data_IF_648134904755
#
_entry.id   IF_648134904755
#
_cell.length_a   1.000
_cell.length_b   1.000
_cell.length_c   1.000
_cell.angle_alpha   90.00
_cell.angle_beta   90.00
_cell.angle_gamma   90.00
#
_symmetry.space_group_name_H-M   'P 1'
#
loop_
_entity.id
_entity.type
_entity.pdbx_description
1 polymer ?
#
# COMPACT_ATOMS: atom_id res chain seq x y z
N UNK A 1 -17.18 17.70 -4.40
CA UNK A 1 -17.14 16.23 -4.29
C UNK A 1 -16.89 15.47 -4.85
N UNK A 2 -16.59 14.14 -5.44
CA UNK A 2 -17.40 13.07 -5.99
C UNK A 2 -18.21 12.47 -5.52
N UNK A 3 -19.31 11.86 -5.26
CA UNK A 3 -20.73 11.73 -4.49
C UNK A 3 -20.28 10.63 -4.73
N UNK A 4 -18.72 9.59 -4.21
CA UNK A 4 -18.62 8.66 -4.67
C UNK A 4 -18.90 7.06 -3.27
N UNK A 5 -19.87 7.93 -2.55
CA UNK A 5 -20.35 7.16 -1.19
C UNK A 5 -22.16 6.58 -1.77
N UNK A 6 -22.59 7.26 -2.77
CA UNK A 6 -24.02 7.27 -3.23
C UNK A 6 -23.96 6.51 -4.89
N UNK A 7 -23.33 7.57 -5.41
CA UNK A 7 -22.98 6.72 -7.03
C UNK A 7 -21.69 5.81 -7.29
N UNK A 8 -21.94 5.06 -8.48
CA UNK A 8 -20.47 3.91 -8.64
C UNK A 8 -19.62 5.08 -9.28
N UNK A 9 -19.71 5.91 -10.10
CA UNK A 9 -18.87 6.79 -10.81
C UNK A 9 -18.35 8.28 -10.29
N UNK A 10 -17.34 8.58 -10.59
CA UNK A 10 -16.95 10.18 -10.30
C UNK A 10 -17.58 11.09 -11.08
N UNK A 11 -18.04 12.22 -10.87
CA UNK A 11 -18.85 12.65 -11.58
C UNK A 11 -18.11 14.11 -12.67
N UNK A 12 -19.10 14.00 -13.99
CA UNK A 12 -17.92 14.77 -14.74
C UNK A 12 -18.30 16.48 -14.13
N UNK A 13 -17.27 17.68 -15.02
CA UNK A 13 -17.60 18.96 -14.71
C UNK A 13 -18.93 19.57 -15.32
N UNK A 14 -19.20 19.39 -16.02
CA UNK A 14 -20.76 19.39 -16.52
C UNK A 14 -21.96 19.19 -15.60
N UNK A 15 -21.88 17.42 -15.15
CA UNK A 15 -22.69 16.79 -14.32
C UNK A 15 -22.57 17.54 -12.97
N UNK A 16 -21.64 18.15 -12.45
CA UNK A 16 -21.13 18.93 -10.87
C UNK A 16 -22.29 20.21 -11.25
N UNK A 17 -21.95 20.58 -12.01
CA UNK A 17 -22.51 22.17 -12.43
C UNK A 17 -24.34 21.96 -12.43
N UNK A 18 -24.90 20.97 -13.37
CA UNK A 18 -26.03 20.35 -13.11
C UNK A 18 -26.62 20.26 -11.87
N UNK A 19 -26.19 19.43 -11.17
CA UNK A 19 -26.15 19.02 -9.64
C UNK A 19 -26.33 19.75 -8.09
N UNK A 20 -25.34 20.88 -8.68
CA UNK A 20 -25.77 22.47 -7.92
C UNK A 20 -26.66 23.33 -8.39
N UNK A 21 -27.45 23.36 -8.89
CA UNK A 21 -28.38 23.86 -9.02
C UNK A 21 -29.61 23.30 -8.40
N UNK A 22 -29.61 21.84 -9.12
CA UNK A 22 -30.75 20.78 -8.16
C UNK A 22 -30.58 21.13 -6.25
N UNK A 23 -29.29 21.07 -5.72
CA UNK A 23 -29.34 21.40 -4.43
C UNK A 23 -29.32 23.21 -4.13
N UNK A 24 -29.19 23.72 -4.96
CA UNK A 24 -29.44 24.90 -4.42
C UNK A 24 -31.19 25.50 -4.84
N UNK A 25 -31.86 24.96 -5.62
CA UNK A 25 -33.45 24.80 -5.04
C UNK A 25 -33.78 23.69 -4.88
N UNK A 26 -33.91 22.88 -4.43
CA UNK A 26 -33.91 21.87 -3.51
C UNK A 26 -33.46 21.45 -2.32
N UNK A 27 -32.52 22.16 -2.11
CA UNK A 27 -31.76 21.78 -0.77
C UNK A 27 -31.27 20.33 -0.84
N UNK A 28 -30.69 19.97 0.59
CA UNK A 28 -29.78 18.73 0.39
C UNK A 28 -30.45 17.61 0.13
N UNK A 29 -31.82 18.17 1.01
CA UNK A 29 -33.21 16.80 0.99
C UNK A 29 -33.52 16.35 -0.72
N UNK A 30 -34.12 17.01 -1.68
CA UNK A 30 -34.44 16.66 -2.74
C UNK A 30 -33.22 16.23 -3.30
N UNK A 31 -31.49 16.85 -3.06
CA UNK A 31 -30.75 16.34 -3.94
C UNK A 31 -30.73 14.99 -3.57
N UNK A 32 -30.93 14.26 -2.37
CA UNK A 32 -30.67 13.00 -2.29
C UNK A 32 -31.34 11.83 -2.51
N UNK A 33 -33.10 12.48 -2.85
CA UNK A 33 -33.99 12.07 -3.05
C UNK A 33 -33.92 11.55 -4.36
N UNK A 34 -33.89 12.97 -5.20
CA UNK A 34 -33.23 12.49 -7.04
C UNK A 34 -32.15 11.65 -7.39
N UNK A 35 -30.82 11.99 -6.57
CA UNK A 35 -30.00 10.79 -6.27
C UNK A 35 -30.20 9.55 -6.41
N UNK A 36 -31.05 8.47 -5.37
CA UNK A 36 -31.51 7.49 -5.13
C UNK A 36 -32.20 7.11 -5.92
N UNK A 37 -33.15 8.19 -6.77
CA UNK A 37 -33.83 7.86 -7.79
C UNK A 37 -33.40 7.54 -9.07
N UNK A 38 -32.39 7.93 -9.22
CA UNK A 38 -31.84 7.73 -10.62
C UNK A 38 -31.84 6.61 -10.58
N UNK A 39 -31.48 5.97 -12.58
CA UNK A 39 -31.71 4.82 -12.64
C UNK A 39 -30.22 4.15 -12.56
N UNK A 40 -29.20 4.87 -12.82
CA UNK A 40 -27.76 4.13 -11.97
C UNK A 40 -27.59 3.88 -10.77
N UNK A 41 -28.42 4.07 -9.56
CA UNK A 41 -28.30 3.90 -8.51
C UNK A 41 -29.28 2.17 -8.46
N UNK A 42 -30.21 2.49 -8.97
CA UNK A 42 -31.32 1.73 -9.27
C UNK A 42 -30.95 0.54 -9.85
N UNK A 43 -30.29 0.53 -10.96
CA UNK A 43 -29.68 -0.72 -11.91
C UNK A 43 -28.33 -1.32 -11.10
N UNK A 44 -27.81 -0.72 -10.05
CA UNK A 44 -26.15 -1.37 -9.39
C UNK A 44 -26.51 -1.36 -8.35
N UNK A 45 -27.48 -1.24 -6.96
CA UNK A 45 -27.91 -1.17 -5.87
C UNK A 45 -29.14 -1.88 -5.80
N UNK A 46 -30.12 -1.12 -5.91
CA UNK A 46 -31.24 -1.59 -5.80
C UNK A 46 -31.94 -1.23 -4.94
N UNK A 47 -32.84 -1.57 -3.94
CA UNK A 47 -33.46 -1.14 -2.37
C UNK A 47 -32.48 -1.75 -1.11
N UNK A 48 -32.57 -2.62 -1.58
CA UNK A 48 -31.85 -3.80 -0.27
C UNK A 48 -30.39 -3.68 -0.11
N UNK A 49 -29.53 -2.86 -0.79
CA UNK A 49 -28.00 -3.45 -0.91
C UNK A 49 -27.44 -1.72 -0.41
N UNK A 50 -26.76 -1.74 0.48
CA UNK A 50 -25.64 -0.58 0.67
C UNK A 50 -24.77 -0.20 -0.44
N UNK A 51 -24.46 0.96 -0.61
CA UNK A 51 -23.69 1.44 -1.53
C UNK A 51 -22.28 1.44 -1.11
N UNK A 52 -21.45 0.78 -2.37
CA UNK A 52 -20.09 0.42 -2.25
C UNK A 52 -19.10 1.08 -3.13
N UNK A 53 -17.82 1.42 -3.53
CA UNK A 53 -16.93 1.59 -4.29
C UNK A 53 -16.74 0.42 -5.22
N UNK A 54 -17.48 0.31 -6.52
CA UNK A 54 -17.48 -0.35 -7.65
C UNK A 54 -16.34 -0.16 -8.29
N UNK A 55 -15.75 -1.47 -9.12
CA UNK A 55 -14.64 -1.26 -9.88
C UNK A 55 -13.15 -0.76 -9.50
N UNK A 56 -12.93 -1.31 -7.96
CA UNK A 56 -11.42 -0.61 -7.90
C UNK A 56 -10.49 -1.65 -8.69
N UNK A 57 -10.52 -2.71 -8.57
CA UNK A 57 -9.57 -3.52 -9.20
C UNK A 57 -9.72 -3.80 -9.95
N UNK A 58 -9.30 -3.76 -11.40
CA UNK A 58 -9.50 -4.40 -12.61
C UNK A 58 -8.62 -5.75 -13.00
N UNK A 59 -9.39 -6.56 -13.28
CA UNK A 59 -8.61 -7.98 -14.10
C UNK A 59 -6.98 -7.44 -15.26
N UNK A 60 -5.92 -7.75 -14.61
CA UNK A 60 -4.61 -7.41 -15.47
C UNK A 60 -3.99 -6.13 -14.96
N UNK A 61 -4.73 -5.32 -13.98
CA UNK A 61 -3.74 -4.32 -13.31
C UNK A 61 -3.14 -5.15 -12.05
N UNK A 62 -2.11 -4.88 -11.99
CA UNK A 62 -1.29 -4.98 -10.33
C UNK A 62 -1.70 -4.08 -9.55
N UNK A 63 -1.95 -2.92 -9.49
CA UNK A 63 -2.39 -1.76 -8.55
C UNK A 63 -3.64 -1.24 -8.81
N UNK A 64 -5.04 -1.40 -7.97
CA UNK A 64 -6.08 -1.26 -8.16
C UNK A 64 -6.55 0.63 -7.74
N UNK A 65 -6.72 1.15 -8.43
CA UNK A 65 -7.36 2.46 -8.03
C UNK A 65 -7.83 3.15 -6.66
N UNK A 66 -7.26 4.05 -6.00
CA UNK A 66 -6.94 5.16 -4.70
C UNK A 66 -8.52 4.97 -3.95
N UNK A 67 -8.73 4.24 -2.97
CA UNK A 67 -9.69 4.08 -2.07
C UNK A 67 -10.73 5.96 -2.37
N UNK A 68 -12.15 6.06 -2.53
CA UNK A 68 -12.36 7.54 -2.47
C UNK A 68 -12.12 8.07 -0.97
N UNK A 69 -11.92 7.93 0.28
CA UNK A 69 -12.00 8.47 1.13
C UNK A 69 -10.37 9.10 1.67
N UNK A 70 -9.41 8.44 0.23
CA UNK A 70 -8.39 9.37 0.25
C UNK A 70 -8.10 10.07 -0.91
N UNK A 71 -8.78 9.35 -2.27
CA UNK A 71 -9.02 10.42 -2.91
C UNK A 71 -9.96 12.05 -3.30
N UNK A 72 -11.47 12.02 -2.05
CA UNK A 72 -11.07 12.98 -2.14
C UNK A 72 -11.35 13.52 -0.20
N UNK A 73 -10.48 13.65 0.10
CA UNK A 73 -10.67 14.51 1.24
C UNK A 73 -12.17 15.28 1.84
N UNK A 74 -11.90 14.89 3.16
CA UNK A 74 -13.13 16.57 3.62
C UNK A 74 -13.45 17.84 3.06
N UNK A 75 -12.24 18.20 3.22
CA UNK A 75 -11.80 19.58 2.57
C UNK A 75 -10.81 19.37 1.86
N UNK A 76 -11.84 20.39 -0.05
CA UNK A 76 -10.57 20.67 -1.12
C UNK A 76 -9.34 21.57 -0.48
N UNK A 77 -8.52 22.16 -1.57
CA UNK A 77 -7.50 22.57 -1.09
C UNK A 77 -7.67 23.84 -0.86
N UNK A 78 -8.38 24.38 -1.35
CA UNK A 78 -8.89 26.09 -1.34
C UNK A 78 -9.31 26.43 0.46
N UNK A 79 -10.17 25.31 1.25
CA UNK A 79 -10.96 25.62 2.24
C UNK A 79 -9.33 25.25 3.31
N UNK A 80 -8.76 24.08 2.65
CA UNK A 80 -7.38 24.17 3.54
C UNK A 80 -6.78 25.08 3.84
N UNK A 81 -6.10 25.49 2.81
CA UNK A 81 -5.65 26.49 3.03
C UNK A 81 -6.20 27.87 4.50
N UNK A 82 -7.36 27.80 4.12
CA UNK A 82 -8.20 28.95 5.04
C UNK A 82 -8.34 28.56 6.45
N UNK A 83 -8.57 27.31 6.47
CA UNK A 83 -9.39 26.16 7.60
C UNK A 83 -7.89 26.11 8.88
N UNK A 84 -6.73 26.61 8.13
CA UNK A 84 -5.27 26.73 9.14
C UNK A 84 -4.70 24.68 8.81
N UNK A 85 -4.97 23.87 8.28
CA UNK A 85 -4.53 22.79 8.12
C UNK A 85 -2.97 22.83 8.16
N UNK A 86 -2.08 21.86 8.97
CA UNK A 86 -0.67 21.35 9.06
C UNK A 86 -0.24 21.92 7.75
N UNK A 87 0.13 22.48 7.48
CA UNK A 87 0.70 22.97 5.83
C UNK A 87 1.87 21.69 5.44
N UNK A 88 2.00 21.00 4.31
CA UNK A 88 3.13 19.99 4.10
C UNK A 88 4.06 20.81 4.26
N UNK A 89 4.54 20.83 5.37
CA UNK A 89 6.31 21.65 5.58
C UNK A 89 7.26 20.30 5.14
N UNK A 90 7.93 20.80 3.56
CA UNK A 90 8.41 19.76 2.97
C UNK A 90 9.73 19.65 3.73
N UNK A 91 10.22 20.40 4.69
CA UNK A 91 10.94 19.86 5.91
C UNK A 91 10.79 19.16 6.96
N UNK A 92 9.87 18.29 7.28
CA UNK A 92 9.54 17.54 8.91
C UNK A 92 10.54 16.04 8.49
N UNK A 93 11.29 16.13 7.53
CA UNK A 93 12.03 15.03 8.23
C UNK A 93 12.98 15.35 9.15
N UNK A 94 12.65 14.86 10.34
CA UNK A 94 13.49 14.79 11.61
C UNK A 94 15.06 15.14 11.20
N UNK A 95 16.13 15.92 10.93
CA UNK A 95 17.40 16.09 10.88
C UNK A 95 17.75 15.13 11.85
N UNK A 96 17.22 14.33 13.13
CA UNK A 96 17.95 12.81 13.12
C UNK A 96 18.34 12.42 12.03
N UNK A 97 19.83 12.74 11.83
CA UNK A 97 20.79 11.22 11.58
C UNK A 97 20.70 9.85 12.27
N UNK A 98 19.20 9.08 12.00
CA UNK A 98 19.27 7.55 12.44
C UNK A 98 19.40 7.21 11.01
N UNK A 99 20.61 6.12 11.18
CA UNK A 99 20.78 5.19 10.07
C UNK A 99 19.42 4.08 9.91
N UNK A 100 18.56 4.35 9.80
CA UNK A 100 17.37 3.29 9.34
C UNK A 100 17.23 2.75 8.00
N UNK A 101 17.53 3.65 7.49
CA UNK A 101 17.43 3.78 5.68
C UNK A 101 19.34 2.60 5.76
N UNK A 102 19.97 2.61 6.31
CA UNK A 102 21.24 1.71 5.79
C UNK A 102 20.95 0.44 5.60
N UNK A 103 20.92 0.33 3.83
CA UNK A 103 21.05 -0.73 3.14
C UNK A 103 22.47 -1.39 3.88
N UNK A 104 22.52 -2.56 3.65
CA UNK A 104 23.65 -3.59 3.94
C UNK A 104 24.64 -3.56 2.44
N UNK A 105 25.51 -3.14 2.67
CA UNK A 105 26.55 -3.14 1.93
C UNK A 105 26.93 -3.72 1.01
N UNK A 106 27.48 -4.08 0.33
CA UNK A 106 28.11 -5.54 -0.23
C UNK A 106 29.11 -5.96 0.81
N UNK A 107 29.56 -6.98 1.38
CA UNK A 107 30.25 -7.74 2.42
C UNK A 107 29.72 -7.21 3.11
N UNK A 108 28.55 -6.89 3.76
CA UNK A 108 27.82 -6.48 5.17
C UNK A 108 27.98 -7.81 5.96
N UNK A 109 27.83 -8.32 6.47
CA UNK A 109 27.81 -9.84 7.54
C UNK A 109 25.97 -10.17 7.36
N UNK A 110 24.86 -9.06 7.86
CA UNK A 110 23.77 -9.46 7.50
C UNK A 110 22.87 -9.95 6.94
N UNK A 111 23.80 -9.72 5.28
CA UNK A 111 23.41 -10.15 3.44
C UNK A 111 23.76 -11.81 3.99
N UNK A 112 24.37 -12.27 5.00
CA UNK A 112 24.95 -13.87 4.95
C UNK A 112 23.98 -14.15 6.28
N UNK A 113 23.36 -13.36 7.11
CA UNK A 113 23.00 -14.05 8.02
C UNK A 113 21.65 -15.29 7.88
N UNK A 114 20.85 -15.15 6.81
CA UNK A 114 19.81 -16.28 6.18
C UNK A 114 20.68 -17.54 6.34
N UNK A 115 21.95 -17.84 5.28
CA UNK A 115 22.81 -19.04 4.65
C UNK A 115 23.60 -18.91 6.12
N UNK A 116 24.27 -18.70 7.35
CA UNK A 116 24.74 -18.43 8.63
C UNK A 116 23.73 -19.62 9.21
N UNK A 117 21.87 -19.14 9.40
CA UNK A 117 20.57 -20.07 10.43
C UNK A 117 20.54 -21.19 9.42
N UNK A 118 20.84 -21.14 8.29
CA UNK A 118 20.65 -22.40 7.56
C UNK A 118 22.05 -23.52 7.83
N UNK A 119 22.98 -23.19 8.28
CA UNK A 119 24.27 -23.97 8.73
C UNK A 119 23.82 -24.82 9.95
N UNK A 120 22.67 -25.42 10.14
CA UNK A 120 22.49 -26.30 11.33
C UNK A 120 23.98 -26.66 11.51
N UNK A 121 24.47 -26.37 13.06
CA UNK A 121 25.27 -27.62 12.95
C UNK A 121 25.08 -29.12 13.46
N UNK A 122 24.90 -29.62 12.26
CA UNK A 122 24.82 -31.12 12.40
C UNK A 122 26.40 -31.16 12.34
N UNK A 123 26.88 -31.00 14.01
CA UNK A 123 28.60 -31.60 14.06
C UNK A 123 28.60 -32.55 12.81
N UNK A 124 29.64 -32.81 11.77
CA UNK A 124 30.10 -33.50 11.24
C UNK A 124 31.61 -33.61 12.76
N UNK A 125 31.14 -34.97 13.05
CA UNK A 125 32.52 -35.46 14.10
C UNK A 125 33.58 -35.23 13.46
N UNK A 126 34.44 -34.36 13.68
CA UNK A 126 35.82 -34.38 12.76
C UNK A 126 36.76 -36.18 13.18
N UNK A 127 36.41 -37.06 12.22
CA UNK A 127 37.14 -38.36 12.24
C UNK A 127 38.65 -38.00 13.25
N UNK A 128 38.59 -38.64 14.33
CA UNK A 128 39.50 -38.18 15.14
C UNK A 128 40.82 -39.69 15.36
N UNK A 129 41.17 -39.16 13.88
CA UNK A 129 42.72 -40.13 13.58
C UNK A 129 43.60 -39.54 14.19
N UNK A 130 43.65 -40.75 15.41
CA UNK A 130 44.80 -41.03 16.39
C UNK A 130 45.76 -40.69 15.46
N UNK A 131 46.95 -40.40 15.99
CA UNK A 131 48.60 -39.98 14.75
C UNK A 131 48.83 -41.44 14.93
N UNK A 132 48.61 -42.63 16.10
CA UNK A 132 49.03 -43.59 15.95
C UNK A 132 48.88 -44.52 15.20
N UNK A 133 47.64 -44.18 14.79
CA UNK A 133 47.17 -45.37 13.43
C UNK A 133 47.76 -44.82 12.06
N UNK A 134 48.40 -43.75 12.10
CA UNK A 134 48.69 -43.49 10.43
C UNK A 134 50.22 -44.25 10.39
N UNK A 135 49.86 -44.79 8.85
CA UNK A 135 51.34 -45.52 8.45
C UNK A 135 51.94 -44.50 7.55
N UNK A 136 53.06 -43.66 8.21
CA UNK A 136 53.66 -42.34 7.61
C UNK A 136 54.40 -43.05 6.21
N UNK A 137 54.58 -44.49 5.87
CA UNK A 137 55.57 -44.96 5.12
C UNK A 137 55.00 -45.16 4.43
N UNK A 138 53.08 -45.61 4.20
CA UNK A 138 52.80 -45.80 2.80
C UNK A 138 52.33 -44.12 2.24
N UNK A 139 52.41 -43.28 3.21
CA UNK A 139 52.16 -41.97 2.54
C UNK A 139 53.10 -40.92 1.58
N UNK A 140 54.44 -41.48 1.66
CA UNK A 140 55.27 -40.41 0.94
C UNK A 140 55.09 -40.91 -0.54
N UNK A 141 55.34 -40.60 -1.70
CA UNK A 141 55.11 -40.75 -2.82
C UNK A 141 57.25 -41.40 -2.90
N UNK A 142 57.03 -42.66 -3.90
CA UNK A 142 58.73 -42.84 -4.24
C UNK A 142 58.73 -42.73 -5.52
N UNK A 143 59.77 -41.78 -5.56
CA UNK A 143 60.02 -41.77 -6.98
C UNK A 143 61.32 -43.24 -7.28
#
# INVERSE_FOLDING_TARGET
>A
MCSTGIRTRCLQRSEKIAWSIVVATKGYGGFIDDLLDSDEYLDNFGYDTVPYQRRRNLPGRDQGELPFNIKSPRYDSYYRGILGFPQIIWQNEIRRFTPQEEKAKAGDPSNYLGMARGLTSRGNPAPRIGTGNLDYLALVPRR
#
